data_IF_973915947694
#
_entry.id   IF_973915947694
#
_cell.length_a   1.000
_cell.length_b   1.000
_cell.length_c   1.000
_cell.angle_alpha   90.00
_cell.angle_beta   90.00
_cell.angle_gamma   90.00
#
_symmetry.space_group_name_H-M   'P 1'
#
loop_
_entity.id
_entity.type
_entity.pdbx_description
1 polymer ?
#
# COMPACT_ATOMS: atom_id res chain seq x y z
N UNK A 1 -22.44 58.97 -46.52
CA UNK A 1 -23.10 57.73 -46.32
C UNK A 1 -22.92 56.98 -45.36
N UNK A 2 -23.52 56.26 -44.53
CA UNK A 2 -23.31 54.69 -43.69
C UNK A 2 -22.48 55.44 -42.51
N UNK A 3 -22.87 56.12 -41.61
CA UNK A 3 -22.82 55.28 -40.16
C UNK A 3 -22.95 53.50 -40.03
N UNK A 4 -21.85 53.03 -38.57
CA UNK A 4 -21.29 52.26 -38.27
C UNK A 4 -22.22 50.44 -37.92
N UNK A 5 -21.19 49.89 -37.82
CA UNK A 5 -21.72 48.77 -36.88
C UNK A 5 -20.89 48.46 -35.56
N UNK A 6 -21.22 48.35 -34.95
CA UNK A 6 -20.65 48.02 -33.39
C UNK A 6 -20.92 46.89 -33.25
N UNK A 7 -20.24 45.93 -33.07
CA UNK A 7 -20.13 44.58 -32.82
C UNK A 7 -19.97 44.34 -31.55
N UNK A 8 -20.75 44.31 -30.58
CA UNK A 8 -20.50 44.14 -28.97
C UNK A 8 -20.96 42.46 -28.90
N UNK A 9 -20.02 41.72 -28.28
CA UNK A 9 -20.46 40.94 -27.79
C UNK A 9 -19.03 39.72 -26.79
N UNK A 10 -19.06 39.52 -25.99
CA UNK A 10 -19.96 38.91 -24.70
C UNK A 10 -18.47 38.84 -23.81
N UNK A 11 -18.11 39.11 -22.72
CA UNK A 11 -17.04 38.70 -21.91
C UNK A 11 -17.10 37.56 -20.83
N UNK A 12 -18.52 37.26 -20.83
CA UNK A 12 -19.23 36.26 -20.09
C UNK A 12 -19.16 34.40 -20.37
N UNK A 13 -18.62 34.11 -21.39
CA UNK A 13 -18.42 32.72 -22.06
C UNK A 13 -17.28 32.23 -21.76
N UNK A 14 -16.46 33.02 -21.35
CA UNK A 14 -14.79 32.59 -21.51
C UNK A 14 -14.80 32.26 -19.50
N UNK A 15 -15.15 32.78 -18.80
CA UNK A 15 -15.35 32.66 -17.73
C UNK A 15 -16.06 31.41 -17.52
N UNK A 16 -16.53 30.47 -18.36
CA UNK A 16 -17.97 29.33 -17.37
C UNK A 16 -17.00 28.44 -18.43
N UNK A 17 -16.12 28.53 -19.18
CA UNK A 17 -15.13 27.36 -19.79
C UNK A 17 -14.19 27.08 -18.61
N UNK A 18 -13.67 28.43 -18.45
CA UNK A 18 -12.36 27.88 -17.47
C UNK A 18 -12.73 27.37 -16.12
N UNK A 19 -14.32 27.45 -15.54
CA UNK A 19 -14.78 27.29 -14.37
C UNK A 19 -15.25 25.63 -14.80
N UNK A 20 -15.26 24.76 -15.70
CA UNK A 20 -15.52 23.64 -16.12
C UNK A 20 -14.11 22.84 -15.92
N UNK A 21 -13.11 23.59 -16.62
CA UNK A 21 -11.99 22.98 -16.53
C UNK A 21 -10.82 22.93 -15.21
N UNK A 22 -11.29 23.90 -14.51
CA UNK A 22 -11.21 23.42 -13.05
C UNK A 22 -11.34 22.33 -12.34
N UNK A 23 -12.99 21.60 -12.73
CA UNK A 23 -13.74 20.61 -12.02
C UNK A 23 -13.71 19.41 -12.96
N UNK A 24 -12.78 19.43 -13.69
CA UNK A 24 -12.08 17.93 -14.19
C UNK A 24 -10.93 17.70 -14.58
N UNK A 25 -10.33 17.62 -13.64
CA UNK A 25 -8.65 16.43 -13.28
C UNK A 25 -8.14 16.63 -12.37
N UNK A 26 -9.27 15.80 -11.67
CA UNK A 26 -8.00 14.61 -10.51
C UNK A 26 -8.79 13.14 -11.09
N UNK A 27 -8.26 12.23 -11.65
CA UNK A 27 -8.29 11.07 -12.27
C UNK A 27 -7.82 10.49 -10.37
N UNK A 28 -9.15 9.73 -9.98
CA UNK A 28 -8.86 8.84 -8.85
C UNK A 28 -9.02 8.65 -7.46
N UNK A 29 -9.38 9.88 -7.00
CA UNK A 29 -9.71 9.61 -5.38
C UNK A 29 -10.99 8.99 -5.35
N UNK A 30 -10.34 7.60 -5.58
CA UNK A 30 -12.04 6.63 -4.68
C UNK A 30 -12.08 6.84 -3.50
N UNK A 31 -13.09 7.81 -3.56
CA UNK A 31 -14.00 8.18 -2.24
C UNK A 31 -14.39 6.67 -1.69
N UNK A 32 -13.55 5.86 -1.45
CA UNK A 32 -13.59 4.53 -0.18
C UNK A 32 -14.23 5.52 1.03
N UNK A 33 -15.74 5.34 1.25
CA UNK A 33 -16.09 5.69 2.67
C UNK A 33 -15.00 4.92 4.05
N UNK A 34 -14.58 5.74 4.20
CA UNK A 34 -13.31 5.29 5.34
C UNK A 34 -14.58 4.86 6.22
N UNK A 35 -15.54 3.48 6.38
CA UNK A 35 -15.73 3.44 7.09
C UNK A 35 -14.53 3.03 8.30
N UNK A 36 -15.15 4.31 9.56
CA UNK A 36 -14.25 4.04 10.37
C UNK A 36 -14.27 3.25 11.17
N UNK A 37 -13.41 1.85 10.68
CA UNK A 37 -13.25 0.24 11.15
C UNK A 37 -12.59 0.85 12.89
N UNK A 38 -13.61 0.11 13.36
CA UNK A 38 -13.61 0.33 15.16
C UNK A 38 -12.39 -0.52 15.57
N UNK A 39 -11.05 0.51 15.54
CA UNK A 39 -9.58 -0.08 15.76
C UNK A 39 -10.04 -0.46 17.24
N UNK A 40 -9.91 -1.98 17.80
CA UNK A 40 -10.00 -3.32 18.66
C UNK A 40 -8.63 -3.26 19.50
N UNK A 41 -7.91 -2.53 20.33
CA UNK A 41 -6.59 -2.98 20.88
C UNK A 41 -6.58 -4.64 21.17
N UNK A 42 -5.49 -5.40 20.81
CA UNK A 42 -5.11 -6.73 20.73
C UNK A 42 -5.91 -7.36 19.66
N UNK A 43 -6.26 -6.94 18.82
CA UNK A 43 -6.25 -7.89 17.35
C UNK A 43 -5.22 -8.09 16.85
N UNK A 44 -5.04 -8.94 16.51
CA UNK A 44 -4.01 -9.80 15.81
C UNK A 44 -4.26 -10.42 14.32
N UNK A 45 -3.31 -10.30 13.03
CA UNK A 45 -3.07 -11.00 12.03
C UNK A 45 -1.89 -11.59 11.81
N UNK A 46 -1.95 -12.83 11.07
CA UNK A 46 -0.44 -13.54 10.49
C UNK A 46 -0.56 -13.71 9.22
N UNK A 47 0.44 -13.26 8.50
CA UNK A 47 0.82 -13.59 7.07
C UNK A 47 1.86 -14.78 7.19
N UNK A 48 1.87 -16.06 7.16
CA UNK A 48 2.91 -16.94 6.73
C UNK A 48 3.18 -17.39 5.31
N UNK A 49 4.27 -17.46 4.88
CA UNK A 49 4.31 -17.67 3.83
C UNK A 49 5.03 -19.05 3.74
N UNK A 50 4.39 -20.15 3.29
CA UNK A 50 4.85 -21.12 2.87
C UNK A 50 6.04 -21.22 2.47
N UNK A 51 6.56 -23.04 3.42
CA UNK A 51 7.89 -23.49 3.13
C UNK A 51 7.71 -23.96 1.72
N UNK A 52 9.38 -23.45 0.60
CA UNK A 52 9.24 -23.52 -0.43
C UNK A 52 10.91 -24.18 -0.35
N UNK A 53 11.30 -24.82 -1.09
CA UNK A 53 12.68 -25.47 -1.72
C UNK A 53 13.53 -24.98 -2.73
N UNK A 54 12.53 -23.57 -3.30
CA UNK A 54 12.62 -22.44 -4.38
C UNK A 54 13.60 -21.22 -3.70
N UNK A 55 14.97 -21.21 -3.59
CA UNK A 55 15.60 -20.42 -2.86
C UNK A 55 15.02 -18.99 -3.26
N UNK A 56 14.62 -18.85 -4.31
CA UNK A 56 14.02 -17.77 -4.79
C UNK A 56 12.66 -17.12 -4.08
N UNK A 57 12.11 -18.04 -3.48
CA UNK A 57 10.90 -17.79 -2.48
C UNK A 57 10.77 -17.26 -1.13
N UNK A 58 10.03 -16.23 -1.02
CA UNK A 58 10.56 -15.69 0.41
C UNK A 58 9.52 -16.68 1.39
N UNK A 59 10.24 -17.20 1.91
CA UNK A 59 9.46 -17.76 3.45
C UNK A 59 9.62 -17.17 5.05
N UNK A 60 8.78 -17.59 5.44
CA UNK A 60 8.92 -16.83 6.97
C UNK A 60 6.98 -16.52 7.68
N UNK A 61 7.61 -15.46 8.25
CA UNK A 61 5.94 -15.18 8.94
C UNK A 61 6.18 -13.62 9.43
N UNK A 62 4.98 -13.13 8.98
CA UNK A 62 4.53 -11.51 9.49
C UNK A 62 3.21 -11.50 10.11
N UNK A 63 3.79 -10.83 11.58
CA UNK A 63 2.62 -10.48 12.50
C UNK A 63 2.47 -8.96 12.46
N UNK A 64 1.00 -8.85 12.67
CA UNK A 64 0.67 -7.25 12.71
C UNK A 64 -0.64 -7.16 13.95
N UNK A 65 -0.26 -6.64 14.93
CA UNK A 65 -1.44 -6.61 15.96
C UNK A 65 -1.36 -5.09 16.16
N UNK A 66 -2.56 -4.88 16.79
CA UNK A 66 -3.32 -3.56 17.00
C UNK A 66 -3.00 -3.21 18.54
N UNK A 67 -2.12 -2.02 18.76
CA UNK A 67 -2.06 -1.52 20.36
C UNK A 67 -3.10 -0.62 20.45
N UNK A 68 -3.11 -0.35 21.81
CA UNK A 68 -4.06 0.64 22.58
C UNK A 68 -4.01 1.94 22.38
N UNK A 69 -2.50 2.54 21.66
CA UNK A 69 -2.08 3.51 21.22
C UNK A 69 -2.82 4.16 19.56
N UNK A 70 -3.93 2.58 18.94
CA UNK A 70 -4.59 2.84 17.73
C UNK A 70 -3.20 2.50 16.38
N UNK A 71 -2.16 1.56 17.29
CA UNK A 71 -1.22 1.81 15.92
C UNK A 71 -1.31 0.01 15.66
N UNK A 72 -1.26 -0.23 14.38
CA UNK A 72 -0.58 -1.71 13.97
C UNK A 72 1.04 -1.83 14.05
N UNK A 73 1.76 -2.71 15.14
CA UNK A 73 2.93 -3.05 14.89
C UNK A 73 2.31 -4.51 13.78
N UNK A 74 3.55 -4.35 13.34
CA UNK A 74 3.72 -5.54 12.11
C UNK A 74 5.13 -5.47 12.58
N UNK A 75 5.53 -6.56 12.77
CA UNK A 75 6.85 -7.14 12.92
C UNK A 75 7.35 -8.63 12.44
N UNK A 76 8.31 -9.22 11.79
CA UNK A 76 8.13 -10.96 11.33
C UNK A 76 9.89 -10.89 10.99
N UNK A 77 9.55 -12.29 10.49
CA UNK A 77 11.57 -12.32 10.05
C UNK A 77 10.87 -13.11 8.38
N UNK A 78 11.99 -13.10 7.84
CA UNK A 78 11.86 -13.81 6.77
C UNK A 78 12.85 -14.89 6.38
N UNK A 79 12.76 -16.18 5.98
CA UNK A 79 13.95 -17.43 6.49
C UNK A 79 14.78 -17.25 4.71
N UNK A 80 13.82 -17.32 3.79
CA UNK A 80 14.86 -17.24 2.49
C UNK A 80 14.26 -16.30 1.64
N UNK A 81 14.24 -16.30 0.22
CA UNK A 81 13.90 -15.90 -1.16
C UNK A 81 14.49 -14.20 -1.41
N UNK A 82 15.38 -13.80 -0.41
CA UNK A 82 16.06 -12.71 -0.51
C UNK A 82 17.99 -13.15 -1.03
N UNK A 83 17.76 -12.41 -2.21
CA UNK A 83 19.53 -13.00 -3.16
C UNK A 83 19.95 -11.69 -2.93
N UNK A 84 20.04 -10.31 -2.47
CA UNK A 84 20.41 -9.08 -2.20
C UNK A 84 20.13 -8.84 -1.21
N UNK A 85 21.39 -8.08 -0.66
CA UNK A 85 21.69 -7.39 1.04
C UNK A 85 20.73 -6.15 0.77
N UNK A 86 20.75 -5.25 -0.38
CA UNK A 86 20.09 -4.11 -0.75
C UNK A 86 18.62 -4.19 -0.71
N UNK A 87 18.38 -3.54 0.52
CA UNK A 87 16.82 -3.62 0.68
C UNK A 87 15.74 -2.67 -0.44
N UNK A 88 16.10 -1.88 -0.99
CA UNK A 88 15.53 -1.14 -2.14
C UNK A 88 15.47 -2.21 -3.26
N UNK A 89 16.02 -3.16 -3.25
CA UNK A 89 15.28 -4.61 -4.40
C UNK A 89 14.23 -4.69 -4.48
N UNK A 90 13.91 -4.76 -2.89
CA UNK A 90 12.42 -5.58 -2.79
C UNK A 90 11.34 -4.24 -2.21
N UNK A 91 9.84 -4.81 -2.83
CA UNK A 91 8.80 -3.84 -2.85
C UNK A 91 7.33 -4.83 -1.31
N UNK A 92 7.65 -3.69 -1.05
CA UNK A 92 6.40 -4.84 0.65
C UNK A 92 4.86 -4.20 0.59
N UNK A 93 3.73 -4.90 0.37
CA UNK A 93 2.68 -4.70 -0.16
C UNK A 93 1.51 -5.35 -0.02
N UNK A 94 0.61 -5.00 0.48
CA UNK A 94 -0.73 -5.63 0.77
C UNK A 94 -1.39 -5.02 -0.49
N UNK A 95 -1.61 -6.60 -1.03
CA UNK A 95 -2.87 -6.39 -1.79
C UNK A 95 -4.33 -6.96 -1.84
N UNK A 96 -5.61 -6.80 -2.51
CA UNK A 96 -6.56 -7.39 -2.53
C UNK A 96 -6.45 -8.53 -3.40
N UNK A 97 -7.61 -8.97 -3.71
CA UNK A 97 -7.97 -10.14 -4.44
C UNK A 97 -7.86 -10.40 -6.04
N UNK A 98 -8.05 -8.83 -6.43
CA UNK A 98 -7.14 -8.73 -8.05
C UNK A 98 -5.86 -7.88 -8.08
N UNK A 99 -5.21 -8.35 -6.98
CA UNK A 99 -3.65 -7.50 -6.86
C UNK A 99 -3.78 -6.39 -7.07
N UNK A 100 -4.96 -5.51 -6.83
CA UNK A 100 -4.62 -4.07 -6.57
C UNK A 100 -4.02 -3.94 -5.17
N UNK A 101 -3.14 -2.70 -5.31
CA UNK A 101 -2.56 -2.42 -4.21
C UNK A 101 -3.37 -1.56 -3.05
N UNK A 102 -3.43 -2.35 -1.74
CA UNK A 102 -4.84 -1.71 -0.61
C UNK A 102 -3.38 -0.85 0.27
N UNK A 103 -2.40 -1.33 0.58
CA UNK A 103 -1.29 -0.50 1.30
C UNK A 103 0.49 -0.67 0.73
N UNK A 104 1.01 0.22 0.63
CA UNK A 104 2.33 0.43 0.17
C UNK A 104 3.06 0.43 1.45
N UNK A 105 4.04 -0.68 1.89
CA UNK A 105 4.64 -0.53 2.85
C UNK A 105 6.23 -0.31 2.95
N UNK A 106 6.43 0.00 1.69
CA UNK A 106 7.74 -0.34 1.28
C UNK A 106 8.78 0.46 1.82
N UNK A 107 8.57 1.98 1.72
CA UNK A 107 9.30 2.63 2.30
C UNK A 107 9.69 2.87 3.61
N UNK A 108 8.56 2.02 4.53
CA UNK A 108 8.78 1.91 5.78
C UNK A 108 9.05 0.81 6.40
N UNK A 109 9.24 -0.13 5.70
CA UNK A 109 9.81 -1.53 5.96
C UNK A 109 11.24 -1.68 5.55
N UNK A 110 11.56 -1.06 4.06
CA UNK A 110 12.54 -0.93 4.02
C UNK A 110 13.77 -0.01 5.10
N UNK A 111 13.78 0.79 5.57
CA UNK A 111 13.93 1.78 6.86
C UNK A 111 14.74 0.82 7.79
N UNK A 112 13.90 -0.65 8.08
CA UNK A 112 13.88 -1.60 9.27
C UNK A 112 14.37 -2.68 9.16
N UNK A 113 14.19 -3.52 7.79
CA UNK A 113 14.61 -4.97 7.53
C UNK A 113 16.02 -4.76 6.91
N UNK A 114 16.70 -5.84 7.74
CA UNK A 114 18.22 -6.03 7.66
C UNK A 114 17.74 -6.98 7.03
N UNK A 115 18.57 -7.37 5.25
CA UNK A 115 18.49 -8.31 4.58
C UNK A 115 19.85 -8.94 4.63
N UNK A 116 20.00 -10.69 5.21
CA UNK A 116 20.50 -11.20 6.05
C UNK A 116 20.38 -12.64 5.05
N UNK A 117 21.41 -12.40 3.54
CA UNK A 117 20.87 -13.86 2.58
C UNK A 117 21.08 -15.03 3.29
N UNK A 118 20.33 -15.78 3.14
CA UNK A 118 18.84 -15.93 2.09
C UNK A 118 17.64 -14.84 2.62
N UNK A 119 17.88 -14.56 3.89
CA UNK A 119 16.30 -13.78 4.60
C UNK A 119 16.99 -12.62 5.25
N UNK A 120 16.10 -12.46 6.61
CA UNK A 120 16.10 -10.92 6.75
C UNK A 120 16.52 -11.27 8.72
N UNK A 121 16.91 -10.31 9.17
CA UNK A 121 16.84 -10.54 10.85
C UNK A 121 15.70 -10.07 11.10
N UNK A 122 14.62 -10.41 12.21
CA UNK A 122 14.07 -9.92 12.80
C UNK A 122 13.78 -8.47 12.89
N UNK A 123 12.47 -8.22 12.38
CA UNK A 123 12.40 -6.62 12.31
C UNK A 123 10.71 -6.32 13.10
N UNK A 124 10.75 -5.20 13.62
CA UNK A 124 9.11 -4.17 13.90
C UNK A 124 9.35 -2.88 13.47
N UNK A 125 7.86 -2.73 13.06
CA UNK A 125 7.26 -1.51 12.88
C UNK A 125 6.39 -1.09 13.56
N UNK A 126 5.66 0.51 13.89
CA UNK A 126 4.53 0.80 14.12
C UNK A 126 3.79 1.55 13.04
N UNK A 127 2.77 0.83 12.88
CA UNK A 127 1.72 1.93 11.50
C UNK A 127 0.61 2.84 12.11
N UNK A 128 0.18 3.94 11.71
CA UNK A 128 -0.88 4.66 12.40
C UNK A 128 -1.79 4.64 10.91
N UNK A 129 -1.67 4.35 10.11
CA UNK A 129 -2.44 4.42 8.83
C UNK A 129 -3.62 3.39 8.26
N UNK A 130 -3.75 2.33 9.09
CA UNK A 130 -4.44 1.13 9.15
C UNK A 130 -4.68 0.83 10.19
N UNK A 131 -6.14 0.11 10.32
CA UNK A 131 -6.15 -1.00 11.07
C UNK A 131 -6.24 -2.56 10.45
N UNK A 132 -6.29 -3.56 12.18
CA UNK A 132 -6.27 -4.99 11.11
C UNK A 132 -7.46 -5.61 10.32
N UNK A 133 -8.40 -4.85 10.74
CA UNK A 133 -9.50 -5.25 10.09
C UNK A 133 -9.79 -4.77 9.28
N UNK A 134 -8.86 -3.89 8.58
CA UNK A 134 -8.71 -3.19 6.79
C UNK A 134 -7.68 -4.12 5.88
N UNK A 135 -6.69 -4.87 6.96
CA UNK A 135 -5.92 -5.51 6.10
C UNK A 135 -6.23 -7.35 5.97
N UNK A 136 -6.82 -7.43 7.16
CA UNK A 136 -7.48 -8.94 7.19
C UNK A 136 -8.43 -9.44 5.77
N UNK A 137 -8.24 -10.70 5.46
CA UNK A 137 -8.45 -10.95 3.75
C UNK A 137 -7.79 -10.35 3.00
N UNK A 138 -6.91 -10.31 3.33
CA UNK A 138 -5.90 -9.14 2.15
C UNK A 138 -4.96 -10.06 1.91
N UNK A 139 -3.98 -10.40 1.02
CA UNK A 139 -2.25 -10.58 0.35
C UNK A 139 -1.42 -9.84 1.42
N UNK A 140 -0.55 -10.12 2.13
CA UNK A 140 0.88 -9.81 1.99
C UNK A 140 1.73 -10.28 0.84
N UNK A 141 2.53 -9.08 0.16
CA UNK A 141 3.54 -9.60 -1.07
C UNK A 141 4.74 -9.13 -0.86
N UNK A 142 5.84 -9.81 -0.95
CA UNK A 142 6.80 -9.32 -1.38
C UNK A 142 7.00 -9.41 -2.97
N UNK A 143 7.67 -8.70 -3.57
CA UNK A 143 7.86 -8.43 -5.30
C UNK A 143 9.72 -7.67 -4.86
N UNK A 144 10.28 -8.74 -5.96
CA UNK A 144 11.74 -7.96 -6.52
C UNK A 144 11.19 -6.37 -7.20
N UNK A 145 12.29 -5.58 -7.32
CA UNK A 145 12.05 -4.47 -8.13
C UNK A 145 11.65 -4.69 -10.15
N UNK A 146 11.94 -6.08 -10.11
CA UNK A 146 12.06 -6.34 -11.38
C UNK A 146 9.85 -6.33 -11.90
N UNK A 147 9.47 -6.35 -10.49
CA UNK A 147 7.57 -6.73 -10.44
C UNK A 147 7.27 -8.39 -10.31
N UNK A 148 8.54 -8.88 -10.12
CA UNK A 148 8.35 -10.54 -10.11
C UNK A 148 7.89 -10.61 -8.29
N UNK A 149 7.38 -11.34 -8.65
CA UNK A 149 6.46 -11.88 -6.95
C UNK A 149 7.88 -12.61 -6.45
N UNK A 150 7.81 -12.82 -5.64
CA UNK A 150 8.64 -13.54 -4.51
C UNK A 150 8.22 -14.08 -3.54
N UNK A 151 7.25 -13.57 -3.01
CA UNK A 151 6.33 -14.17 -2.33
C UNK A 151 5.14 -13.60 -1.77
N UNK A 152 3.68 -14.83 -1.31
CA UNK A 152 2.85 -13.83 -1.11
C UNK A 152 1.58 -14.89 -0.02
N UNK A 153 1.33 -14.60 0.63
CA UNK A 153 0.76 -14.57 1.77
C UNK A 153 -0.29 -14.07 2.65
N UNK A 154 -1.23 -15.08 2.75
CA UNK A 154 -3.01 -14.40 3.16
C UNK A 154 -2.57 -14.03 4.26
N UNK A 155 -3.32 -12.60 4.91
CA UNK A 155 -2.98 -12.42 5.93
C UNK A 155 -4.56 -12.72 6.88
N UNK A 156 -4.46 -13.38 8.12
CA UNK A 156 -5.53 -14.07 8.64
C UNK A 156 -5.76 -13.88 9.58
N UNK A 157 -6.80 -13.58 10.38
CA UNK A 157 -7.14 -12.94 12.00
C UNK A 157 -6.30 -13.82 12.81
N UNK A 158 -5.63 -13.53 14.00
CA UNK A 158 -4.93 -14.64 14.74
C UNK A 158 -6.35 -15.46 15.51
#
# INVERSE_FOLDING_TARGET
MLKPFAFLMIPKLLGFLLRIYQKLDKPGLDRRVYLTTKRKAGDVAVATFPYSDNVNTVTGEIHFSETEDKKVTCSGQMNSGFQNTHPDNFDYVIVDKDDKIVKDLTEKLSSVIEITVPGTAPFTYEFTDFSIDEIVGNWFVVRRRSYVEAGKAPIKKA
#
